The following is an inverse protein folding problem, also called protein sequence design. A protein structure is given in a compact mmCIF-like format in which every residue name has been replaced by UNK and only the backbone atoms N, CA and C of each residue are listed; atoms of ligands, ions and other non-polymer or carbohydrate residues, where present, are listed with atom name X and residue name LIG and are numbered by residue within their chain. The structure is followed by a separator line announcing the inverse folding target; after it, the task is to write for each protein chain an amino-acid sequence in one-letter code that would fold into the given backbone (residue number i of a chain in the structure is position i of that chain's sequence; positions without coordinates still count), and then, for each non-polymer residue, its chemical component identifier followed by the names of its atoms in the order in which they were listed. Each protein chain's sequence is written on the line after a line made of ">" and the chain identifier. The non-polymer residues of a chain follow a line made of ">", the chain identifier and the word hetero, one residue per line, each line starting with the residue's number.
data_IF_215648939151
#
_entry.id   IF_215648939151
#
_cell.length_a   1.000
_cell.length_b   1.000
_cell.length_c   1.000
_cell.angle_alpha   90.00
_cell.angle_beta   90.00
_cell.angle_gamma   90.00
#
_symmetry.space_group_name_H-M   'P 1'
#
loop_
_entity.id
_entity.type
_entity.pdbx_description
1 polymer ?
#
# COMPACT_ATOMS: atom_id res chain seq x y z
N UNK A 1 30.54 3.73 2.77
CA UNK A 1 30.85 4.74 1.30
C UNK A 1 31.36 4.06 0.85
N UNK A 2 30.81 4.02 -0.23
CA UNK A 2 30.98 2.95 -1.91
C UNK A 2 31.32 3.91 -2.20
N UNK A 3 32.85 3.84 -2.70
CA UNK A 3 33.67 5.07 -3.60
C UNK A 3 33.16 5.39 -5.08
N UNK A 4 32.42 4.39 -5.62
CA UNK A 4 31.14 4.71 -6.89
C UNK A 4 30.60 3.35 -7.05
N UNK A 5 29.08 4.16 -6.59
CA UNK A 5 27.87 3.01 -6.99
C UNK A 5 27.63 2.80 -8.67
N UNK A 6 28.10 3.48 -9.53
CA UNK A 6 27.63 3.55 -10.92
C UNK A 6 29.05 1.96 -11.65
N UNK A 7 29.79 1.72 -10.47
CA UNK A 7 30.62 0.53 -11.05
C UNK A 7 30.04 -1.20 -10.52
N UNK A 8 29.22 -0.94 -9.49
CA UNK A 8 28.68 -1.66 -8.49
C UNK A 8 28.03 -2.72 -9.54
N UNK A 9 28.54 -4.38 -9.48
CA UNK A 9 27.93 -5.25 -9.98
C UNK A 9 25.91 -5.65 -9.90
N UNK A 10 25.57 -6.26 -10.24
CA UNK A 10 23.99 -6.59 -9.80
C UNK A 10 23.73 -7.51 -8.47
N UNK A 11 24.49 -8.56 -8.64
CA UNK A 11 24.44 -9.10 -7.42
C UNK A 11 25.04 -8.02 -6.01
N UNK A 12 26.23 -7.45 -6.17
CA UNK A 12 26.01 -6.26 -4.86
C UNK A 12 25.08 -5.65 -4.89
N UNK A 13 24.51 -4.81 -6.27
CA UNK A 13 23.03 -4.04 -6.05
C UNK A 13 22.19 -4.23 -5.33
N UNK A 14 22.44 -5.85 -5.51
CA UNK A 14 20.55 -6.56 -4.88
C UNK A 14 20.66 -6.76 -3.50
N UNK A 15 22.25 -6.93 -2.82
CA UNK A 15 22.82 -6.73 -1.37
C UNK A 15 22.57 -5.76 -0.84
N UNK A 16 23.23 -4.29 -1.58
CA UNK A 16 22.66 -3.25 -0.74
C UNK A 16 21.35 -2.76 -0.52
N UNK A 17 20.84 -2.94 -1.96
CA UNK A 17 19.15 -2.69 -1.58
C UNK A 17 18.57 -3.36 -0.33
N UNK A 18 18.97 -5.10 -0.68
CA UNK A 18 18.34 -5.74 0.83
C UNK A 18 18.83 -5.17 2.36
N UNK A 19 20.14 -5.11 2.32
CA UNK A 19 19.99 -4.03 3.83
C UNK A 19 19.68 -3.15 4.28
N UNK A 20 18.86 -2.37 3.01
CA UNK A 20 18.14 -1.28 3.48
C UNK A 20 16.65 -1.42 2.95
N UNK A 21 16.26 -2.71 3.12
CA UNK A 21 14.59 -3.16 3.35
C UNK A 21 14.12 -3.38 4.60
N UNK A 22 13.69 -2.67 6.07
CA UNK A 22 13.32 -3.33 6.63
C UNK A 22 11.81 -3.70 7.09
N UNK A 23 11.48 -5.11 6.96
CA UNK A 23 10.36 -5.64 6.79
C UNK A 23 9.50 -6.04 8.05
N UNK A 24 8.46 -5.70 8.18
CA UNK A 24 7.51 -5.58 9.53
C UNK A 24 6.27 -6.97 8.56
N UNK A 25 6.04 -6.75 7.71
CA UNK A 25 5.30 -7.93 7.12
C UNK A 25 5.11 -9.11 7.41
N UNK A 26 3.61 -9.82 6.93
CA UNK A 26 3.71 -11.53 7.40
C UNK A 26 4.17 -12.20 6.76
N UNK A 27 4.82 -13.00 7.05
CA UNK A 27 5.78 -13.97 6.47
C UNK A 27 5.11 -15.14 5.55
N UNK A 28 4.40 -14.42 4.39
CA UNK A 28 3.84 -15.33 3.56
C UNK A 28 4.59 -14.78 2.30
N UNK A 29 4.01 -15.73 1.23
CA UNK A 29 4.50 -15.46 -0.29
C UNK A 29 3.84 -13.74 -1.17
N UNK A 30 3.24 -13.63 -0.51
CA UNK A 30 2.50 -12.39 -1.04
C UNK A 30 3.74 -10.92 -0.75
N UNK A 31 4.01 -11.54 0.49
CA UNK A 31 4.73 -10.67 1.00
C UNK A 31 6.30 -10.88 0.76
N UNK A 32 6.53 -11.64 0.36
CA UNK A 32 8.27 -12.09 0.16
C UNK A 32 8.20 -11.96 -1.41
N UNK A 33 7.09 -12.18 -2.45
CA UNK A 33 7.15 -11.45 -3.66
C UNK A 33 6.96 -9.27 -3.57
N UNK A 34 6.66 -9.40 -2.46
CA UNK A 34 7.16 -7.66 -2.67
C UNK A 34 8.21 -7.37 -2.13
N UNK A 35 8.79 -7.93 -0.98
CA UNK A 35 9.88 -7.87 -0.83
C UNK A 35 11.08 -7.60 -1.75
N UNK A 36 11.28 -8.86 -2.30
CA UNK A 36 11.96 -9.37 -4.06
C UNK A 36 11.85 -8.34 -5.02
N UNK A 37 10.43 -7.64 -5.15
CA UNK A 37 10.81 -6.69 -6.02
C UNK A 37 11.21 -5.78 -6.07
N UNK A 38 10.66 -5.01 -4.85
CA UNK A 38 11.41 -3.89 -4.07
C UNK A 38 12.39 -3.85 -3.64
N UNK A 39 13.79 -4.76 -3.76
CA UNK A 39 14.97 -4.62 -4.07
C UNK A 39 15.34 -4.08 -5.53
N UNK A 40 14.59 -4.68 -6.12
CA UNK A 40 15.16 -4.43 -7.17
C UNK A 40 14.52 -2.84 -7.88
N UNK A 41 13.84 -2.17 -6.78
CA UNK A 41 12.92 -0.75 -7.18
C UNK A 41 14.22 0.18 -6.49
N UNK A 42 14.63 -0.64 -4.86
CA UNK A 42 15.50 0.13 -4.03
C UNK A 42 17.09 -0.06 -5.23
N UNK A 43 17.53 -0.79 -5.56
CA UNK A 43 18.46 -0.99 -6.13
C UNK A 43 19.13 0.28 -7.15
N UNK A 44 18.01 0.16 -8.01
CA UNK A 44 17.91 1.24 -9.13
C UNK A 44 17.69 2.54 -8.31
N UNK A 45 17.18 2.71 -7.44
CA UNK A 45 17.01 3.86 -6.81
C UNK A 45 18.87 4.12 -6.11
N UNK A 46 18.96 3.10 -5.98
CA UNK A 46 21.04 3.53 -4.88
C UNK A 46 21.30 3.71 -6.04
N UNK A 47 21.49 3.25 -7.36
CA UNK A 47 22.32 3.49 -8.52
C UNK A 47 21.99 4.79 -9.14
N UNK A 48 20.84 5.12 -9.45
CA UNK A 48 20.39 6.43 -10.07
C UNK A 48 20.76 7.96 -9.03
N UNK A 49 21.06 7.48 -7.83
CA UNK A 49 20.96 8.64 -6.80
C UNK A 49 22.40 8.90 -6.87
N UNK A 50 23.23 7.99 -7.07
CA UNK A 50 24.86 8.06 -7.35
C UNK A 50 25.11 7.36 -5.39
N UNK A 51 24.36 6.95 -4.73
CA UNK A 51 24.65 6.91 -3.02
C UNK A 51 23.88 6.25 -2.84
N UNK A 52 23.67 5.62 -1.56
CA UNK A 52 23.06 4.24 -0.77
C UNK A 52 22.13 4.59 0.27
N UNK A 53 21.91 6.01 0.23
CA UNK A 53 21.14 7.03 1.19
C UNK A 53 19.03 6.86 0.57
N UNK A 54 18.87 5.66 0.32
CA UNK A 54 17.57 5.05 0.10
C UNK A 54 17.23 4.21 1.35
N UNK A 55 15.92 4.31 1.76
CA UNK A 55 15.67 2.81 2.16
C UNK A 55 13.96 2.76 2.56
N UNK A 56 13.40 0.96 2.34
CA UNK A 56 12.17 0.80 2.91
C UNK A 56 11.83 0.66 3.87
N UNK A 57 10.94 0.48 4.25
CA UNK A 57 9.85 -0.19 5.95
C UNK A 57 8.99 -0.47 5.09
N UNK A 58 8.62 -1.79 5.15
CA UNK A 58 7.03 -2.64 4.18
C UNK A 58 6.38 -2.90 5.70
N UNK A 59 5.33 -2.12 5.78
CA UNK A 59 4.06 -2.13 7.05
C UNK A 59 3.65 -3.88 6.91
N UNK A 60 2.86 -4.02 8.13
CA UNK A 60 2.47 -5.64 8.10
C UNK A 60 1.26 -6.03 6.83
N UNK A 61 0.91 -5.31 6.40
CA UNK A 61 -0.24 -5.04 5.12
C UNK A 61 0.52 -5.57 3.74
N UNK A 62 2.50 -5.62 3.62
CA UNK A 62 3.32 -5.49 2.46
C UNK A 62 2.29 -6.82 1.78
N UNK A 63 2.45 -6.26 0.63
CA UNK A 63 1.94 -7.64 -0.59
C UNK A 63 2.57 -7.01 -1.69
N UNK A 64 2.29 -7.70 -2.91
CA UNK A 64 2.54 -7.63 -4.72
C UNK A 64 1.04 -6.00 -4.35
N UNK A 65 1.72 -5.41 -5.52
CA UNK A 65 1.17 -4.62 -6.51
C UNK A 65 0.07 -5.19 -7.35
N UNK A 66 -1.21 -4.78 -7.62
CA UNK A 66 -1.30 -4.95 -8.69
C UNK A 66 -1.33 -3.98 -10.14
N UNK A 67 -0.79 -2.88 -9.49
CA UNK A 67 -0.29 -1.62 -11.01
C UNK A 67 0.70 -2.88 -11.67
N UNK A 68 0.57 -2.92 -12.67
CA UNK A 68 1.59 -4.07 -13.78
C UNK A 68 2.55 -3.07 -13.75
N UNK A 69 2.44 -1.78 -14.64
CA UNK A 69 3.94 -0.94 -14.57
C UNK A 69 4.71 -0.68 -13.42
N UNK A 70 3.76 -0.70 -12.34
CA UNK A 70 4.74 -0.34 -11.18
C UNK A 70 5.50 -1.67 -10.39
N UNK A 71 4.52 -2.72 -11.11
CA UNK A 71 5.23 -3.90 -10.67
C UNK A 71 6.72 -4.29 -11.35
N UNK A 72 6.88 -4.35 -12.69
CA UNK A 72 7.43 -4.45 -13.68
C UNK A 72 8.82 -3.04 -13.47
N UNK A 73 8.30 -1.70 -12.58
CA UNK A 73 9.46 -0.98 -12.29
C UNK A 73 10.03 -1.37 -10.94
N UNK A 74 9.72 -2.90 -10.30
CA UNK A 74 10.31 -3.05 -9.12
C UNK A 74 10.03 -2.98 -7.79
N UNK A 75 8.81 -2.29 -7.72
CA UNK A 75 8.06 -1.72 -6.54
C UNK A 75 7.07 -2.83 -5.89
N UNK A 76 7.23 -3.03 -4.67
CA UNK A 76 5.80 -4.03 -3.87
C UNK A 76 4.92 -3.06 -3.47
N UNK A 77 4.34 -3.50 -2.13
CA UNK A 77 3.15 -2.54 -2.25
C UNK A 77 3.23 -2.67 -0.57
N UNK A 78 2.42 -2.08 0.54
CA UNK A 78 2.10 -1.96 1.91
C UNK A 78 3.38 -1.35 2.72
N UNK A 79 3.98 -0.07 2.41
CA UNK A 79 5.23 -0.01 2.66
C UNK A 79 5.60 1.74 2.79
N UNK A 80 6.55 2.01 3.47
CA UNK A 80 7.27 3.35 2.99
C UNK A 80 8.63 3.37 2.20
N UNK A 81 9.01 4.19 1.66
CA UNK A 81 9.98 4.34 0.82
C UNK A 81 10.55 5.96 0.90
N UNK A 82 11.85 5.92 1.38
CA UNK A 82 11.98 7.35 1.33
C UNK A 82 13.67 7.21 0.97
N UNK A 83 14.07 8.28 0.74
CA UNK A 83 15.76 8.47 -0.17
C UNK A 83 16.37 10.37 -0.08
N UNK A 84 17.06 10.24 -0.17
CA UNK A 84 17.62 12.09 0.94
C UNK A 84 17.92 12.66 -0.66
N UNK A 85 17.62 12.82 -2.00
CA UNK A 85 17.48 14.12 -2.59
C UNK A 85 16.48 14.82 -2.67
N UNK A 86 15.56 15.38 -2.17
CA UNK A 86 14.30 16.20 -2.51
C UNK A 86 14.02 16.80 -3.79
N UNK A 87 15.40 16.93 -4.84
CA UNK A 87 15.14 17.27 -6.06
C UNK A 87 15.47 16.28 -7.14
N UNK A 88 15.27 15.15 -6.74
CA UNK A 88 15.42 13.28 -6.92
C UNK A 88 13.32 12.93 -7.28
N UNK A 89 13.17 13.15 -8.27
CA UNK A 89 11.59 12.24 -8.02
C UNK A 89 11.78 11.06 -8.58
N UNK A 90 10.83 9.71 -8.64
CA UNK A 90 10.94 8.45 -9.28
C UNK A 90 9.43 8.17 -9.54
N UNK A 91 8.89 8.43 -10.96
CA UNK A 91 8.03 8.80 -11.39
C UNK A 91 6.87 7.39 -11.64
N UNK A 92 7.47 6.27 -11.70
CA UNK A 92 7.12 4.93 -11.11
C UNK A 92 6.89 4.35 -10.39
N UNK A 93 7.08 5.15 -9.02
CA UNK A 93 6.08 4.74 -7.75
C UNK A 93 4.29 4.94 -8.19
N UNK A 94 3.80 6.01 -9.31
CA UNK A 94 3.09 5.77 -10.00
C UNK A 94 1.34 6.04 -8.65
N UNK A 95 2.08 7.46 -8.09
CA UNK A 95 1.06 8.06 -6.69
C UNK A 95 -0.47 8.01 -7.27
N UNK A 96 -1.75 7.63 -6.64
CA UNK A 96 -2.57 7.81 -7.34
C UNK A 96 -3.82 8.62 -5.95
N UNK A 97 -3.38 9.09 -5.07
CA UNK A 97 -3.95 9.56 -3.78
C UNK A 97 -5.40 8.56 -3.45
N UNK A 98 -5.03 7.60 -3.63
CA UNK A 98 -6.07 6.64 -3.11
C UNK A 98 -6.00 6.86 -1.30
N UNK A 99 -7.56 6.88 -0.67
CA UNK A 99 -7.57 7.48 0.40
C UNK A 99 -9.02 6.62 0.66
N UNK A 100 -8.74 6.47 2.74
CA UNK A 100 -10.10 5.92 2.76
C UNK A 100 -11.02 7.52 4.09
N UNK A 101 -12.07 7.57 3.61
CA UNK A 101 -12.73 8.58 4.24
C UNK A 101 -13.77 8.15 5.45
N UNK A 102 -13.61 7.87 6.62
CA UNK A 102 -14.48 7.63 7.60
C UNK A 102 -15.37 8.78 8.21
N UNK A 103 -16.59 7.94 8.30
CA UNK A 103 -17.81 9.00 8.79
C UNK A 103 -18.43 8.74 9.74
N UNK A 104 -19.04 9.41 10.36
CA UNK A 104 -20.32 9.62 11.73
C UNK A 104 -21.56 9.76 10.63
N UNK A 105 -22.85 8.86 11.23
CA UNK A 105 -23.94 9.13 10.46
C UNK A 105 -25.09 8.86 11.64
N UNK A 106 -25.63 9.97 12.07
CA UNK A 106 -26.97 10.03 12.80
C UNK A 106 -27.72 8.68 12.88
N UNK A 107 -28.28 8.57 11.35
CA UNK A 107 -29.08 7.82 10.64
C UNK A 107 -28.76 6.81 9.72
N UNK A 108 -29.03 5.61 9.58
CA UNK A 108 -28.53 4.54 8.31
C UNK A 108 -29.86 4.78 7.52
N UNK A 109 -29.38 5.19 6.00
CA UNK A 109 -30.17 4.64 5.01
C UNK A 109 -30.51 3.14 4.88
N UNK A 110 -31.97 3.62 4.44
CA UNK A 110 -32.12 2.01 4.09
C UNK A 110 -31.60 1.44 2.50
N UNK A 111 -31.03 0.20 3.00
CA UNK A 111 -30.53 -0.62 2.01
C UNK A 111 -30.57 -0.38 0.65
N UNK A 112 -31.77 -0.43 0.48
CA UNK A 112 -32.65 0.15 -1.15
C UNK A 112 -31.98 1.73 -1.68
N UNK A 113 -32.14 2.41 -1.06
CA UNK A 113 -32.02 3.43 -0.75
C UNK A 113 -30.42 4.06 -1.17
N UNK A 114 -29.37 3.71 -0.41
CA UNK A 114 -28.13 3.27 -0.97
C UNK A 114 -27.89 3.31 -2.26
N UNK A 115 -28.27 1.59 -1.88
CA UNK A 115 -27.87 0.80 -3.46
C UNK A 115 -28.57 2.12 -5.11
N UNK A 116 -29.73 2.52 -4.49
CA UNK A 116 -30.17 3.79 -5.44
C UNK A 116 -29.42 4.58 -5.97
N UNK A 117 -29.43 5.41 -4.81
CA UNK A 117 -28.31 6.88 -4.88
C UNK A 117 -27.04 6.57 -5.11
N UNK A 118 -26.14 5.60 -4.99
CA UNK A 118 -24.77 4.88 -5.56
C UNK A 118 -25.05 4.78 -7.03
N UNK A 119 -26.27 4.07 -7.73
CA UNK A 119 -26.41 4.13 -8.80
C UNK A 119 -26.58 5.53 -9.41
N UNK A 120 -27.64 6.42 -9.13
CA UNK A 120 -27.86 7.60 -9.91
C UNK A 120 -26.70 8.33 -9.11
N UNK A 121 -25.63 8.14 -8.64
CA UNK A 121 -23.81 8.83 -8.87
C UNK A 121 -23.21 8.66 -10.32
N UNK A 122 -23.73 7.49 -10.87
CA UNK A 122 -22.54 6.44 -11.85
C UNK A 122 -23.88 7.48 -13.07
N UNK A 123 -24.49 7.66 -12.64
CA UNK A 123 -25.53 8.42 -14.28
C UNK A 123 -25.36 9.61 -13.93
N UNK A 124 -25.19 10.32 -12.77
CA UNK A 124 -25.33 12.27 -12.65
C UNK A 124 -23.82 12.80 -13.44
N UNK A 125 -23.85 14.14 -14.20
CA UNK A 125 -22.74 14.40 -14.48
C UNK A 125 -22.24 14.95 -13.42
N UNK A 126 -21.29 14.94 -12.25
CA UNK A 126 -20.89 15.43 -11.25
C UNK A 126 -19.37 15.96 -11.60
N UNK A 127 -19.48 17.83 -10.93
CA UNK A 127 -18.39 17.77 -11.01
C UNK A 127 -16.87 18.99 -10.01
N UNK A 128 -16.18 18.90 -9.89
CA UNK A 128 -15.39 19.65 -9.21
C UNK A 128 -13.91 19.91 -10.13
N UNK A 129 -14.29 21.45 -9.32
CA UNK A 129 -13.32 22.13 -9.54
C UNK A 129 -13.05 22.12 -11.38
N UNK A 130 -13.93 22.23 -12.33
CA UNK A 130 -14.05 21.75 -13.72
C UNK A 130 -13.85 20.61 -14.13
N UNK A 131 -13.72 19.59 -13.53
CA UNK A 131 -13.57 18.16 -13.87
C UNK A 131 -14.15 17.34 -13.50
N UNK A 132 -14.63 17.10 -14.15
CA UNK A 132 -16.24 15.66 -14.31
C UNK A 132 -15.59 14.84 -13.51
N UNK A 133 -16.58 14.02 -12.50
CA UNK A 133 -15.62 13.03 -11.61
C UNK A 133 -16.80 11.93 -12.49
N UNK A 134 -15.40 10.78 -12.19
CA UNK A 134 -15.93 9.51 -12.84
C UNK A 134 -16.12 8.84 -11.26
N UNK A 135 -17.30 8.31 -10.92
CA UNK A 135 -17.56 7.40 -9.99
C UNK A 135 -17.03 6.33 -9.98
N UNK A 136 -15.93 5.41 -9.30
CA UNK A 136 -15.24 4.44 -9.04
C UNK A 136 -15.89 3.21 -8.24
N UNK A 137 -16.97 3.43 -7.64
CA UNK A 137 -17.24 2.03 -6.60
C UNK A 137 -17.14 0.83 -7.07
N UNK A 138 -16.72 0.10 -6.88
CA UNK A 138 -16.42 -1.18 -6.82
C UNK A 138 -15.38 -1.62 -7.76
N UNK A 139 -14.66 -0.55 -8.35
CA UNK A 139 -13.42 -1.01 -9.37
C UNK A 139 -12.30 -1.24 -8.27
N UNK A 140 -12.14 -2.64 -8.56
CA UNK A 140 -11.15 -2.88 -8.14
C UNK A 140 -10.99 -3.32 -6.45
N UNK A 141 -10.35 -2.89 -5.84
CA UNK A 141 -10.41 -1.85 -4.32
C UNK A 141 -11.32 -0.96 -3.53
N UNK A 142 -11.88 -0.56 -4.71
CA UNK A 142 -12.62 0.97 -3.95
C UNK A 142 -14.03 -0.09 -3.81
N UNK A 143 -14.54 1.03 -2.58
CA UNK A 143 -15.79 0.46 -1.93
C UNK A 143 -16.28 1.49 -1.28
N UNK A 144 -17.80 1.37 -1.13
CA UNK A 144 -18.32 1.82 0.14
C UNK A 144 -19.11 0.84 1.12
N UNK A 145 -18.64 0.97 2.49
CA UNK A 145 -19.34 0.66 3.80
C UNK A 145 -19.80 1.77 4.50
N UNK A 146 -20.89 0.18 4.99
CA UNK A 146 -21.74 0.55 6.28
C UNK A 146 -21.51 -0.11 7.37
N UNK A 147 -21.31 0.65 8.40
CA UNK A 147 -21.03 -0.33 9.97
C UNK A 147 -21.85 0.54 10.79
N UNK A 148 -22.26 -0.65 11.54
CA UNK A 148 -22.71 -0.38 13.25
C UNK A 148 -21.27 -0.42 14.63
N UNK A 149 -21.63 0.10 15.23
CA UNK A 149 -20.07 -0.58 16.70
C UNK A 149 -20.10 -1.94 16.96
N UNK A 150 -19.42 -2.15 17.26
CA UNK A 150 -19.16 -3.74 18.14
C UNK A 150 -18.43 -3.47 18.87
N UNK A 151 -17.74 -2.58 19.54
CA UNK A 151 -16.66 -2.23 20.58
C UNK A 151 -16.20 -0.50 20.10
N UNK A 152 -16.49 0.15 20.93
CA UNK A 152 -16.01 1.32 20.96
C UNK A 152 -14.78 1.96 22.52
N UNK A 153 -14.00 1.78 22.41
CA UNK A 153 -13.03 2.54 23.33
C UNK A 153 -13.43 3.88 24.24
N UNK A 154 -14.26 4.28 25.19
CA UNK A 154 -14.46 5.32 25.80
C UNK A 154 -13.56 6.40 25.52
N UNK A 155 -12.40 6.58 25.65
CA UNK A 155 -11.45 8.01 24.79
C UNK A 155 -12.09 8.25 23.62
N UNK A 156 -12.69 7.51 22.84
CA UNK A 156 -13.24 8.31 21.76
C UNK A 156 -14.68 8.28 21.57
N UNK A 157 -15.22 7.89 22.53
CA UNK A 157 -16.82 8.42 22.23
C UNK A 157 -17.61 9.25 21.84
N UNK A 158 -16.36 10.90 22.15
CA UNK A 158 -17.33 11.48 21.68
C UNK A 158 -17.21 12.15 19.95
N UNK A 159 -16.06 11.32 19.65
CA UNK A 159 -16.18 11.47 18.11
C UNK A 159 -16.88 10.39 17.49
N UNK A 160 -16.30 9.11 18.05
CA UNK A 160 -16.82 7.77 17.43
C UNK A 160 -18.63 7.22 18.75
N UNK A 161 -19.44 8.02 18.42
CA UNK A 161 -20.52 7.38 19.63
C UNK A 161 -21.06 6.08 19.42
N UNK A 162 -20.97 4.98 20.51
CA UNK A 162 -21.53 3.93 20.56
C UNK A 162 -22.83 3.86 19.70
N UNK A 163 -23.90 4.98 20.03
CA UNK A 163 -25.19 4.59 19.42
C UNK A 163 -25.39 5.34 17.70
N UNK A 164 -24.36 5.57 16.91
CA UNK A 164 -24.44 6.10 15.62
C UNK A 164 -24.14 5.09 14.80
N UNK A 165 -24.12 5.72 13.50
CA UNK A 165 -23.95 4.82 12.60
C UNK A 165 -22.27 5.41 11.64
N UNK A 166 -21.63 4.87 10.87
CA UNK A 166 -20.41 5.22 10.56
C UNK A 166 -20.56 4.33 8.96
N UNK A 167 -19.84 4.85 8.38
CA UNK A 167 -19.60 4.76 6.81
C UNK A 167 -17.99 4.57 6.58
N UNK A 168 -17.58 4.22 5.41
CA UNK A 168 -16.00 4.08 4.91
C UNK A 168 -15.94 4.11 3.09
N UNK A 169 -15.55 5.25 3.11
CA UNK A 169 -15.48 5.37 1.76
C UNK A 169 -13.74 5.27 1.13
N UNK A 170 -13.66 4.01 0.53
CA UNK A 170 -12.58 3.62 0.09
C UNK A 170 -12.18 3.50 -1.62
N UNK A 171 -11.38 5.15 -1.75
CA UNK A 171 -11.41 5.31 -3.27
C UNK A 171 -9.75 6.02 -3.60
N UNK A 172 -10.11 6.27 -4.74
CA UNK A 172 -8.60 7.56 -5.53
C UNK A 172 -9.38 8.35 -6.03
N UNK A 173 -8.42 9.19 -7.23
CA UNK A 173 -9.08 10.19 -8.18
C UNK A 173 -8.54 9.78 -9.40
N UNK A 174 -9.38 8.77 -10.47
CA UNK A 174 -8.95 8.24 -11.50
C UNK A 174 -8.74 9.47 -12.34
N UNK A 175 -9.87 10.42 -12.49
CA UNK A 175 -9.84 11.39 -13.58
C UNK A 175 -8.12 12.20 -13.98
N UNK A 176 -7.83 12.55 -12.42
CA UNK A 176 -6.01 12.88 -12.87
C UNK A 176 -5.10 12.09 -12.64
N UNK A 177 -5.36 10.65 -12.32
CA UNK A 177 -3.92 9.50 -12.32
C UNK A 177 -3.37 9.74 -13.53
N UNK A 178 -3.64 9.71 -14.92
CA UNK A 178 -3.23 9.92 -16.30
C UNK A 178 -1.65 10.80 -16.09
N UNK A 179 -2.17 11.68 -15.99
CA UNK A 179 -1.46 13.19 -15.79
C UNK A 179 -0.48 12.64 -14.96
N UNK A 180 -0.60 12.35 -13.30
CA UNK A 180 0.49 11.60 -12.70
C UNK A 180 1.35 10.62 -13.43
N UNK A 181 0.96 9.83 -14.09
CA UNK A 181 1.43 8.84 -14.35
C UNK A 181 2.18 8.62 -15.96
N UNK A 182 1.69 9.54 -16.51
CA UNK A 182 2.62 10.40 -17.87
C UNK A 182 4.16 10.91 -17.44
N UNK A 183 4.22 11.62 -16.44
CA UNK A 183 5.71 11.87 -15.62
C UNK A 183 6.86 10.68 -16.06
N UNK A 184 6.51 9.39 -16.10
CA UNK A 184 7.27 8.24 -16.07
C UNK A 184 7.88 8.26 -17.45
N UNK A 185 7.25 8.85 -18.88
CA UNK A 185 7.60 8.97 -19.78
C UNK A 185 8.34 10.69 -20.06
N UNK A 186 8.47 11.75 -19.48
CA UNK A 186 9.22 12.81 -19.51
C UNK A 186 10.23 12.50 -18.80
N UNK A 187 10.57 11.75 -17.93
CA UNK A 187 12.10 11.65 -17.02
C UNK A 187 13.37 11.39 -17.61
N UNK A 188 14.36 11.49 -17.20
CA UNK A 188 15.44 10.94 -18.14
C UNK A 188 15.74 9.25 -17.35
N UNK A 189 15.98 8.63 -18.05
CA UNK A 189 16.05 7.08 -18.44
C UNK A 189 17.67 6.93 -17.95
N UNK A 190 17.51 6.33 -17.30
CA UNK A 190 18.95 5.87 -16.25
C UNK A 190 19.11 4.46 -16.63
N UNK A 191 19.98 3.90 -17.26
CA UNK A 191 20.33 2.38 -17.06
C UNK A 191 21.35 1.86 -16.13
N UNK A 192 20.67 0.97 -15.65
CA UNK A 192 21.44 0.50 -14.03
C UNK A 192 21.56 -1.08 -14.54
N UNK A 193 22.59 -2.11 -13.84
CA UNK A 193 22.54 -3.27 -13.60
C UNK A 193 21.30 -4.14 -13.23
N UNK A 194 20.54 -2.97 -12.68
CA UNK A 194 18.74 -3.83 -12.69
C UNK A 194 17.61 -3.83 -13.37
N UNK A 195 18.42 -3.18 -14.86
CA UNK A 195 17.22 -2.58 -15.65
C UNK A 195 17.22 -0.87 -15.85
N UNK A 196 16.29 0.12 -16.38
CA UNK A 196 16.55 0.93 -16.40
C UNK A 196 15.53 1.73 -15.28
N UNK A 197 15.57 2.71 -14.76
CA UNK A 197 14.75 3.35 -14.13
C UNK A 197 14.72 5.16 -14.64
N UNK A 198 13.67 5.29 -14.17
CA UNK A 198 13.12 7.17 -14.77
C UNK A 198 13.29 7.92 -13.64
N UNK A 199 14.12 9.08 -13.81
CA UNK A 199 14.08 10.04 -12.78
C UNK A 199 13.89 11.46 -13.46
N UNK A 200 13.21 12.53 -12.48
CA UNK A 200 13.12 13.72 -12.79
C UNK A 200 14.18 14.33 -11.58
N UNK A 201 14.31 15.13 -12.47
CA UNK A 201 15.58 16.38 -11.45
C UNK A 201 15.04 17.51 -11.54
N UNK A 202 15.23 18.57 -9.81
CA UNK A 202 15.12 19.78 -10.40
C UNK A 202 13.81 20.11 -10.16
N UNK A 203 13.74 21.57 -11.54
CA UNK A 203 12.59 21.89 -11.67
C UNK A 203 11.52 20.68 -12.23
N UNK A 204 11.66 19.72 -12.68
CA UNK A 204 10.73 18.59 -13.49
C UNK A 204 10.28 17.76 -12.23
N UNK A 205 10.88 17.84 -10.68
CA UNK A 205 10.69 16.66 -9.71
C UNK A 205 9.94 17.78 -8.89
N UNK A 206 10.30 18.98 -8.92
CA UNK A 206 9.00 20.08 -8.40
C UNK A 206 7.97 20.27 -8.54
N UNK A 207 7.70 20.07 -9.86
CA UNK A 207 6.67 20.42 -10.89
C UNK A 207 5.57 18.74 -10.86
N UNK A 208 6.12 18.22 -10.63
CA UNK A 208 5.61 16.56 -10.12
C UNK A 208 4.95 16.77 -9.09
N UNK A 209 6.22 17.07 -7.75
CA UNK A 209 5.15 17.27 -6.40
C UNK A 209 4.26 18.16 -6.17
N UNK A 210 4.30 19.63 -7.17
CA UNK A 210 3.28 20.28 -7.14
C UNK A 210 1.97 19.54 -7.67
N UNK A 211 2.21 18.95 -9.01
CA UNK A 211 0.90 17.97 -9.44
C UNK A 211 0.43 17.08 -8.60
N UNK A 212 1.32 16.30 -8.08
CA UNK A 212 0.71 15.71 -6.86
C UNK A 212 -0.06 16.14 -5.53
N UNK A 213 0.37 17.35 -4.92
CA UNK A 213 -0.50 17.74 -4.25
C UNK A 213 -2.15 18.45 -4.72
N UNK A 214 -1.95 18.82 -6.14
CA UNK A 214 -3.33 19.07 -6.46
C UNK A 214 -3.87 17.70 -6.75
N UNK A 215 -3.58 16.53 -7.01
CA UNK A 215 -4.12 15.61 -7.06
C UNK A 215 -4.62 15.04 -5.30
N UNK A 216 -3.93 14.95 -4.92
CA UNK A 216 -3.88 14.81 -3.07
C UNK A 216 -5.16 15.94 -2.82
N UNK A 217 -5.30 16.98 -3.00
CA UNK A 217 -6.58 17.57 -2.60
C UNK A 217 -7.64 17.51 -3.28
N UNK A 218 -7.62 17.34 -4.50
CA UNK A 218 -8.69 16.95 -5.69
C UNK A 218 -9.28 15.47 -4.71
N UNK A 219 -8.40 14.37 -4.89
CA UNK A 219 -9.15 13.31 -4.17
C UNK A 219 -9.87 13.54 -2.93
N UNK A 220 -9.10 13.82 -1.71
CA UNK A 220 -9.42 14.63 -0.26
C UNK A 220 -11.44 14.66 -0.99
N UNK A 221 -11.31 15.90 -1.20
CA UNK A 221 -12.79 16.79 -1.88
C UNK A 221 -13.55 16.02 -2.86
N UNK A 222 -12.99 15.24 -3.53
CA UNK A 222 -13.89 14.19 -4.18
C UNK A 222 -14.71 13.26 -3.53
N UNK A 223 -13.57 12.39 -2.47
CA UNK A 223 -14.66 11.32 -1.87
C UNK A 223 -15.72 11.87 -0.83
N UNK A 224 -15.19 13.31 -0.20
CA UNK A 224 -16.23 14.16 0.31
C UNK A 224 -17.40 14.29 -0.28
N UNK A 225 -17.44 14.86 -2.02
CA UNK A 225 -18.59 15.25 -2.60
C UNK A 225 -19.33 13.69 -2.74
N UNK A 226 -18.35 12.51 -3.30
CA UNK A 226 -19.20 10.89 -2.94
C UNK A 226 -19.86 10.89 -2.12
N UNK A 227 -19.31 10.92 -1.02
CA UNK A 227 -20.36 10.69 0.33
C UNK A 227 -21.15 11.37 0.47
N UNK A 228 -21.57 12.62 0.14
CA UNK A 228 -22.65 13.39 0.22
C UNK A 228 -23.88 12.99 -0.72
N UNK A 229 -23.78 12.57 -1.60
CA UNK A 229 -24.10 12.35 -2.67
C UNK A 229 -24.54 10.86 -2.41
N UNK A 230 -24.24 10.01 -1.68
CA UNK A 230 -24.33 8.80 -1.48
C UNK A 230 -25.47 8.76 -0.20
N UNK A 231 -24.89 9.40 0.84
CA UNK A 231 -25.08 8.97 2.39
C UNK A 231 -25.86 10.06 2.86
N UNK A 232 -25.67 11.10 2.15
CA UNK A 232 -26.35 12.55 2.42
C UNK A 232 -25.51 13.29 3.70
N UNK A 233 -26.03 13.79 4.42
CA UNK A 233 -25.81 14.40 5.63
C UNK A 233 -24.75 13.51 6.50
N UNK A 234 -23.40 14.04 6.89
CA UNK A 234 -22.30 12.73 7.83
C UNK A 234 -21.62 14.05 8.46
N UNK A 235 -20.81 13.38 9.28
CA UNK A 235 -19.23 14.35 9.82
C UNK A 235 -18.63 13.42 9.56
N UNK A 236 -17.63 13.92 9.04
CA UNK A 236 -15.84 13.24 8.86
C UNK A 236 -15.22 13.32 9.96
N UNK A 237 -14.90 11.91 10.24
CA UNK A 237 -14.18 11.84 11.62
C UNK A 237 -12.48 11.87 10.85
N UNK A 238 -12.55 10.95 9.73
CA UNK A 238 -11.38 11.52 9.14
C UNK A 238 -11.30 10.96 7.33
N UNK A 239 -10.28 11.69 6.79
CA UNK A 239 -10.05 11.57 5.24
C UNK A 239 -8.54 11.51 4.97
N UNK A 240 -7.94 10.66 5.28
CA UNK A 240 -6.53 10.65 4.99
C UNK A 240 -6.21 9.37 4.11
N UNK A 241 -5.25 10.02 2.89
CA UNK A 241 -4.41 9.30 2.18
C UNK A 241 -3.75 7.60 2.35
N UNK A 242 -3.64 6.92 1.41
CA UNK A 242 -2.44 5.94 1.31
C UNK A 242 -1.75 5.58 0.91
N UNK A 243 -1.62 6.06 -0.37
CA UNK A 243 -1.10 6.03 -1.26
C UNK A 243 -0.49 6.97 -2.27
N UNK A 244 0.61 7.16 -1.79
CA UNK A 244 1.00 8.75 -2.90
C UNK A 244 2.48 9.26 -2.35
N UNK A 245 3.02 10.37 -2.72
CA UNK A 245 3.93 11.18 -1.98
C UNK A 245 3.85 11.97 -0.46
N UNK A 246 4.41 11.87 0.32
CA UNK A 246 4.19 12.42 1.34
C UNK A 246 4.86 13.70 1.77
N UNK A 247 6.39 13.20 1.13
CA UNK A 247 7.67 14.40 0.86
C UNK A 247 7.86 14.42 -0.73
N UNK A 248 8.81 15.30 -0.85
CA UNK A 248 9.16 15.57 -2.43
C UNK A 248 10.27 14.08 -2.07
N UNK A 249 10.44 13.44 -1.06
CA UNK A 249 11.56 12.48 -0.82
C UNK A 249 11.03 11.20 -0.25
N UNK A 250 9.57 11.31 -0.10
CA UNK A 250 8.95 10.47 0.66
C UNK A 250 8.10 9.82 -0.55
N UNK A 251 7.83 8.38 -0.50
CA UNK A 251 6.16 7.79 -1.20
C UNK A 251 5.89 6.86 -0.21
N UNK A 252 4.50 6.71 -0.29
CA UNK A 252 4.19 5.54 0.88
C UNK A 252 2.69 4.78 -0.13
N UNK A 253 3.15 3.49 -0.43
CA UNK A 253 2.65 2.89 -1.04
C UNK A 253 1.60 1.40 -0.46
N UNK A 254 0.22 1.92 0.13
CA UNK A 254 -0.83 1.21 0.78
C UNK A 254 -0.62 1.29 2.48
N UNK A 255 -0.24 2.15 2.80
CA UNK A 255 -0.15 2.52 4.28
C UNK A 255 0.17 4.05 4.54
N UNK A 256 -0.91 4.05 6.03
CA UNK A 256 -1.09 5.54 6.27
C UNK A 256 0.47 5.93 7.06
N UNK A 257 0.29 7.59 6.68
CA UNK A 257 1.37 8.20 8.12
C UNK A 257 0.62 8.63 9.46
N UNK A 258 0.68 8.16 10.34
CA UNK A 258 0.39 7.96 11.67
C UNK A 258 0.73 9.73 12.10
N UNK A 259 1.34 10.35 11.50
CA UNK A 259 1.63 11.70 12.41
C UNK A 259 0.69 12.50 11.01
N UNK A 260 0.10 12.58 10.24
CA UNK A 260 -1.42 13.05 9.55
C UNK A 260 -2.45 13.21 10.30
N UNK A 261 -1.90 14.48 11.10
CA UNK A 261 -3.08 14.81 12.47
C UNK A 261 -4.52 15.08 11.81
N UNK A 262 -5.47 14.79 11.37
CA UNK A 262 -6.78 15.48 11.35
C UNK A 262 -7.47 15.30 13.01
N UNK A 263 -7.62 16.41 13.80
CA UNK A 263 -8.18 16.09 14.86
C UNK A 263 -7.71 15.05 16.02
N UNK A 264 -8.65 14.02 16.09
CA UNK A 264 -8.24 12.78 16.69
C UNK A 264 -6.74 11.69 16.01
N UNK A 265 -6.53 11.62 14.97
CA UNK A 265 -5.28 10.12 14.49
C UNK A 265 -6.23 9.23 14.15
N UNK A 266 -7.44 9.37 13.66
CA UNK A 266 -8.23 8.12 13.82
C UNK A 266 -8.09 7.44 12.52
N UNK A 267 -7.85 6.60 12.19
CA UNK A 267 -7.34 5.36 10.83
C UNK A 267 -7.96 4.50 10.66
N UNK A 268 -8.84 4.27 9.58
CA UNK A 268 -9.79 2.93 9.90
C UNK A 268 -8.42 1.96 8.76
N UNK A 269 -8.67 0.69 9.08
CA UNK A 269 -8.20 -0.28 9.14
C UNK A 269 -9.23 -1.44 7.87
N UNK A 270 -9.32 -1.28 6.96
CA UNK A 270 -10.33 -2.21 6.30
C UNK A 270 -10.28 -3.16 5.42
N UNK A 271 -10.38 -4.45 6.03
CA UNK A 271 -10.18 -6.04 5.65
C UNK A 271 -10.74 -6.51 4.61
N UNK A 272 -11.92 -7.57 4.57
CA UNK A 272 -12.69 -7.77 3.47
C UNK A 272 -14.17 -7.45 3.90
N UNK A 273 -15.35 -7.00 3.30
CA UNK A 273 -16.39 -7.23 3.19
C UNK A 273 -17.47 -7.58 4.40
N UNK A 274 -16.93 -9.01 4.66
CA UNK A 274 -17.81 -10.10 5.87
C UNK A 274 -16.26 -9.80 7.27
N UNK A 275 -15.19 -8.81 7.27
CA UNK A 275 -14.67 -8.74 8.72
C UNK A 275 -15.28 -6.91 9.70
N UNK A 276 -14.89 -7.20 10.05
CA UNK A 276 -15.10 -5.59 10.94
C UNK A 276 -13.62 -4.42 10.59
N UNK A 277 -14.36 -3.62 10.15
CA UNK A 277 -13.19 -2.38 10.12
C UNK A 277 -13.06 -2.04 11.46
N UNK A 278 -11.31 -2.21 11.67
CA UNK A 278 -10.76 -1.40 13.12
C UNK A 278 -10.50 0.25 12.65
N UNK A 279 -10.26 0.15 13.50
CA UNK A 279 -10.44 1.80 13.75
C UNK A 279 -9.21 2.20 14.45
N UNK A 280 -7.77 2.76 14.33
CA UNK A 280 -6.55 3.06 14.76
C UNK A 280 -6.26 4.21 15.41
N UNK A 281 -6.03 4.49 16.27
CA UNK A 281 -5.19 5.69 16.76
C UNK A 281 -3.71 5.64 16.52
N UNK A 282 -3.16 6.55 15.78
CA UNK A 282 -2.14 6.50 15.11
C UNK A 282 -1.18 6.39 16.37
N UNK A 283 -0.16 5.97 16.01
CA UNK A 283 1.70 5.86 17.37
C UNK A 283 2.74 7.13 16.48
N UNK A 284 3.71 7.68 17.46
CA UNK A 284 4.97 7.41 17.14
C UNK A 284 5.17 5.96 16.76
N UNK A 285 6.35 5.54 15.94
CA UNK A 285 6.43 4.51 15.34
C UNK A 285 7.42 3.64 16.63
N UNK A 286 7.71 2.24 15.95
CA UNK A 286 9.25 1.28 16.47
C UNK A 286 9.81 1.43 17.89
N UNK A 287 9.44 1.02 18.34
CA UNK A 287 10.06 1.19 19.94
C UNK A 287 11.32 0.89 19.80
N UNK A 288 12.45 0.69 20.95
CA UNK A 288 13.97 -0.04 20.71
C UNK A 288 13.67 -1.21 20.92
N UNK A 289 12.54 -1.92 21.63
CA UNK A 289 12.46 -2.76 22.42
C UNK A 289 11.67 -3.51 20.47
N UNK A 290 10.97 -3.07 19.71
CA UNK A 290 10.45 -3.76 18.78
C UNK A 290 11.45 -4.00 17.66
N UNK A 291 12.39 -2.70 17.44
CA UNK A 291 13.74 -2.67 16.74
C UNK A 291 14.29 -3.77 17.03
N UNK A 292 15.13 -3.77 18.66
CA UNK A 292 15.49 -5.48 19.18
C UNK A 292 15.06 -6.21 18.79
N UNK A 293 13.97 -6.74 18.83
CA UNK A 293 12.94 -7.63 18.81
C UNK A 293 12.69 -8.34 17.36
N UNK A 294 12.63 -7.63 16.19
CA UNK A 294 12.84 -7.59 15.03
C UNK A 294 14.24 -7.85 14.47
N UNK A 295 15.43 -8.01 14.89
CA UNK A 295 17.20 -8.07 15.12
C UNK A 295 17.31 -6.86 14.02
N UNK A 296 16.95 -5.41 14.11
CA UNK A 296 17.28 -4.40 13.40
C UNK A 296 18.44 -3.74 13.73
N UNK A 297 18.14 -3.62 14.78
CA UNK A 297 19.40 -2.76 15.86
C UNK A 297 20.78 -2.66 15.35
N UNK A 298 21.55 -3.43 14.83
CA UNK A 298 23.00 -3.33 14.57
C UNK A 298 22.74 -3.19 12.98
N UNK A 299 22.14 -3.35 12.49
CA UNK A 299 21.82 -3.09 10.99
C UNK A 299 21.49 -1.70 11.19
N UNK A 300 20.74 -0.68 11.90
CA UNK A 300 20.31 -0.06 11.66
C UNK A 300 20.66 1.26 12.38
N UNK A 301 22.24 1.07 12.72
CA UNK A 301 22.80 1.63 13.63
C UNK A 301 24.07 1.77 12.25
N UNK A 302 24.65 0.69 11.54
CA UNK A 302 25.29 0.34 11.06
C UNK A 302 25.18 1.47 9.85
N UNK A 303 23.55 1.42 9.59
CA UNK A 303 23.37 2.57 8.16
C UNK A 303 22.89 3.88 8.77
N UNK A 304 22.92 4.08 9.94
CA UNK A 304 22.48 5.53 10.14
C UNK A 304 20.88 5.46 10.17
N UNK A 305 20.21 4.64 10.34
CA UNK A 305 18.44 4.79 10.10
C UNK A 305 17.60 4.53 11.32
N UNK A 306 18.58 4.46 12.57
CA UNK A 306 17.57 4.25 14.13
C UNK A 306 16.70 5.30 14.06
N UNK A 307 17.20 6.79 14.02
CA UNK A 307 15.78 7.79 14.17
C UNK A 307 14.90 7.57 13.45
N UNK A 308 15.50 7.46 11.96
CA UNK A 308 14.39 7.28 10.83
C UNK A 308 13.00 5.54 11.31
N UNK A 309 14.15 4.60 11.38
CA UNK A 309 13.00 3.64 11.97
C UNK A 309 12.08 4.08 12.95
N UNK A 310 12.43 4.22 14.06
CA UNK A 310 11.78 5.05 15.05
C UNK A 310 10.38 6.19 14.44
N UNK A 311 10.94 6.92 13.57
CA UNK A 311 9.55 7.98 13.11
C UNK A 311 9.54 7.76 11.56
N UNK A 312 9.50 6.23 10.78
CA UNK A 312 8.70 5.72 10.14
C UNK A 312 7.43 6.04 9.91
N UNK A 313 6.31 6.00 11.43
CA UNK A 313 5.14 6.65 11.53
C UNK A 313 4.39 5.64 10.77
N UNK A 314 4.31 4.41 9.90
CA UNK A 314 3.65 3.60 9.18
C UNK A 314 2.26 2.76 9.79
N UNK A 315 1.49 2.77 9.09
CA UNK A 315 0.42 2.05 9.72
C UNK A 315 -0.37 1.44 8.74
N UNK A 316 -1.26 -0.13 8.67
CA UNK A 316 -1.45 -0.85 7.56
C UNK A 316 -2.94 0.10 6.99
N UNK A 317 -2.97 -0.14 6.15
CA UNK A 317 -4.67 0.34 5.56
C UNK A 317 -5.58 -0.66 5.48
N UNK A 318 -5.09 -1.76 5.09
CA UNK A 318 -6.35 -3.15 5.26
C UNK A 318 -5.50 -4.52 5.13
N UNK A 319 -5.90 -5.22 4.85
CA UNK A 319 -5.17 -6.56 5.10
C UNK A 319 -4.15 -7.06 4.34
N UNK A 320 -4.08 -6.79 2.79
CA UNK A 320 -3.26 -7.07 1.60
C UNK A 320 -3.52 -8.12 1.07
N UNK A 321 -2.85 -8.35 0.53
CA UNK A 321 -3.35 -9.90 -0.17
C UNK A 321 -2.66 -10.97 0.39
N UNK A 322 -2.89 -12.20 -0.02
CA UNK A 322 -2.41 -13.35 0.68
C UNK A 322 -2.93 -14.39 -0.37
N UNK A 323 -1.80 -14.36 -1.43
CA UNK A 323 -1.47 -15.58 -2.12
C UNK A 323 -1.49 -17.01 -2.07
N UNK A 324 -2.98 -17.57 -2.74
CA UNK A 324 -2.90 -19.18 -2.68
C UNK A 324 -2.67 -19.50 -3.79
N UNK A 325 -0.76 -19.95 -2.91
CA UNK A 325 -0.52 -20.99 -4.42
C UNK A 325 0.85 -21.27 -3.00
N UNK A 326 0.63 -23.35 -3.23
CA UNK A 326 1.90 -23.44 -2.38
C UNK A 326 3.18 -23.59 -3.13
N UNK A 327 3.75 -22.54 -3.53
CA UNK A 327 4.77 -22.39 -4.21
C UNK A 327 6.32 -21.89 -2.96
N UNK A 328 7.29 -22.05 -3.25
CA UNK A 328 8.14 -22.52 -1.99
C UNK A 328 9.57 -21.94 -3.01
N UNK A 329 9.70 -21.73 -4.08
CA UNK A 329 10.70 -21.71 -4.75
C UNK A 329 10.50 -20.41 -5.64
N UNK A 330 11.09 -19.49 -5.57
CA UNK A 330 11.07 -18.05 -6.41
C UNK A 330 12.37 -17.98 -7.02
N UNK A 331 12.87 -17.93 -8.23
CA UNK A 331 13.36 -17.74 -9.01
C UNK A 331 13.17 -16.09 -10.16
N UNK A 332 14.28 -15.09 -10.03
CA UNK A 332 13.72 -14.23 -10.97
C UNK A 332 14.56 -14.19 -12.16
N UNK A 333 13.89 -13.57 -13.07
CA UNK A 333 14.70 -13.50 -14.07
C UNK A 333 14.41 -11.63 -14.84
N UNK A 334 15.41 -11.17 -14.71
CA UNK A 334 15.34 -9.71 -15.24
C UNK A 334 15.17 -9.49 -16.93
N UNK A 335 14.21 -8.86 -17.85
CA UNK A 335 14.11 -9.15 -18.92
C UNK A 335 14.04 -7.19 -19.27
N UNK A 336 14.11 -6.90 -20.61
CA UNK A 336 14.02 -5.58 -20.45
C UNK A 336 12.51 -4.78 -20.78
N UNK A 337 11.70 -5.52 -19.98
CA UNK A 337 10.14 -5.00 -19.84
C UNK A 337 9.66 -5.23 -18.63
N UNK A 338 11.06 -5.81 -17.33
CA UNK A 338 10.54 -5.58 -16.18
C UNK A 338 11.06 -6.92 -15.55
N UNK A 339 11.25 -7.61 -14.09
CA UNK A 339 11.20 -8.63 -13.52
C UNK A 339 10.15 -9.57 -13.83
N UNK A 340 10.30 -10.90 -14.50
CA UNK A 340 9.56 -11.95 -14.79
C UNK A 340 9.89 -13.10 -12.75
N UNK A 341 9.01 -13.73 -12.42
CA UNK A 341 9.01 -14.12 -11.45
C UNK A 341 8.71 -15.38 -11.58
N UNK A 342 9.44 -16.76 -11.70
CA UNK A 342 9.22 -18.04 -11.67
C UNK A 342 8.95 -18.96 -10.43
N UNK A 343 7.50 -19.34 -10.42
CA UNK A 343 7.36 -19.70 -9.31
C UNK A 343 7.59 -20.85 -9.20
N UNK A 344 8.15 -21.65 -8.06
CA UNK A 344 7.89 -23.60 -8.45
C UNK A 344 8.11 -23.75 -7.22
N UNK A 345 7.75 -25.57 -6.74
CA UNK A 345 7.50 -26.19 -5.60
C UNK A 345 7.11 -27.56 -5.56
N UNK A 346 7.54 -28.18 -4.69
CA UNK A 346 6.89 -29.69 -4.78
C UNK A 346 5.54 -30.06 -4.46
N UNK A 347 5.23 -30.66 -5.26
CA UNK A 347 3.97 -31.47 -5.03
C UNK A 347 4.04 -32.46 -4.09
N UNK A 348 3.22 -32.74 -3.00
CA UNK A 348 2.98 -33.86 -2.21
C UNK A 348 2.03 -34.64 -2.78
N UNK A 349 2.31 -36.00 -2.91
CA UNK A 349 1.67 -37.07 -3.86
C UNK A 349 0.32 -36.92 -3.04
N UNK A 350 -0.62 -36.72 -4.12
CA UNK A 350 -1.91 -37.00 -4.23
C UNK A 350 -2.71 -38.20 -4.09
N UNK A 351 -1.52 -38.95 -4.69
CA UNK A 351 -2.52 -40.42 -4.24
C UNK A 351 -1.51 -41.97 -3.89
N UNK A 352 -2.20 -42.47 -3.07
CA UNK A 352 -1.04 -43.92 -2.34
C UNK A 352 -0.16 -44.17 -4.09
N UNK A 353 -0.38 -44.35 -5.30
CA UNK A 353 0.03 -44.38 -6.41
C UNK A 353 0.82 -43.70 -6.68
N UNK A 354 0.84 -42.59 -6.88
CA UNK A 354 2.26 -41.83 -6.78
C UNK A 354 3.01 -42.23 -5.63
N UNK A 355 3.31 -42.37 -4.98
CA UNK A 355 4.13 -42.60 -3.47
C UNK A 355 4.88 -43.96 -4.04
N UNK A 356 3.81 -44.96 -4.24
CA UNK A 356 4.43 -46.38 -4.62
C UNK A 356 4.73 -46.50 -6.05
N UNK A 357 5.17 -46.13 -6.28
CA UNK A 357 6.05 -45.77 -7.78
C UNK A 357 7.84 -44.91 -7.18
N UNK A 358 8.00 -44.62 -6.45
CA UNK A 358 9.19 -44.09 -6.30
C UNK A 358 9.01 -42.48 -5.79
N UNK A 359 8.10 -42.08 -6.44
CA UNK A 359 8.39 -40.55 -6.98
C UNK A 359 7.12 -40.30 -5.71
N UNK A 360 7.85 -39.93 -4.30
CA UNK A 360 7.10 -39.39 -3.44
C UNK A 360 6.75 -37.88 -3.21
N UNK A 361 7.72 -37.61 -4.33
CA UNK A 361 7.72 -36.00 -4.65
C UNK A 361 7.80 -35.64 -5.80
N UNK A 362 6.62 -34.80 -6.85
CA UNK A 362 6.74 -34.61 -8.32
C UNK A 362 6.63 -32.94 -7.96
N UNK A 363 8.01 -32.42 -9.16
CA UNK A 363 8.29 -31.25 -9.08
C UNK A 363 6.91 -30.26 -9.51
N UNK A 364 6.31 -29.94 -8.74
CA UNK A 364 4.94 -28.95 -9.51
C UNK A 364 5.45 -28.45 -10.80
N UNK A 365 4.71 -27.53 -12.11
CA UNK A 365 4.88 -26.60 -12.93
C UNK A 365 5.68 -25.41 -12.51
N UNK A 366 6.29 -24.82 -13.11
CA UNK A 366 6.53 -23.57 -13.10
C UNK A 366 5.53 -22.86 -13.22
N UNK A 367 5.44 -21.96 -12.52
CA UNK A 367 4.17 -20.55 -13.16
C UNK A 367 5.20 -19.04 -13.41
N UNK A 368 5.20 -18.73 -14.54
CA UNK A 368 5.97 -17.35 -14.45
C UNK A 368 5.19 -15.87 -14.58
N UNK A 369 5.43 -15.17 -13.68
CA UNK A 369 4.71 -13.83 -13.51
C UNK A 369 5.13 -13.18 -13.81
N UNK A 370 4.85 -12.22 -14.85
CA UNK A 370 4.34 -10.83 -15.39
C UNK A 370 3.72 -10.01 -15.20
N UNK A 371 2.22 -10.60 -15.00
CA UNK A 371 1.33 -9.58 -14.57
C UNK A 371 0.69 -10.24 -13.15
N UNK A 372 0.78 -9.05 -11.90
CA UNK A 372 0.57 -9.35 -10.81
C UNK A 372 -1.15 -9.67 -10.41
N UNK A 373 -2.08 -9.46 -11.53
CA UNK A 373 -3.27 -9.56 -11.76
C UNK A 373 -3.98 -11.63 -11.67
N UNK A 374 -2.41 -12.29 -12.56
CA UNK A 374 -3.10 -13.61 -12.80
C UNK A 374 -2.74 -14.21 -11.50
N UNK A 375 -2.40 -13.94 -10.11
CA UNK A 375 -1.98 -14.52 -8.78
C UNK A 375 -3.47 -14.48 -8.40
N UNK A 376 -3.76 -15.79 -7.92
CA UNK A 376 -5.13 -16.00 -6.94
C UNK A 376 -4.76 -15.43 -5.84
N UNK A 377 -5.67 -15.15 -5.50
CA UNK A 377 -5.48 -14.49 -4.02
C UNK A 377 -6.65 -14.45 -3.05
N UNK A 378 -6.58 -14.03 -1.86
CA UNK A 378 -7.77 -13.53 -0.35
C UNK A 378 -6.68 -12.46 0.12
N UNK A 379 -7.60 -12.10 0.85
CA UNK A 379 -6.70 -11.10 2.41
C UNK A 379 -6.77 -12.11 3.45
N UNK A 380 -5.40 -11.06 4.31
CA UNK A 380 -4.67 -12.04 5.45
C UNK A 380 -5.51 -11.63 6.06
N UNK A 381 -7.28 -10.78 6.35
CA UNK A 381 -7.93 -10.69 7.66
C UNK A 381 -7.00 -10.21 8.68
N UNK A 382 -7.47 -10.51 9.86
CA UNK A 382 -7.30 -9.91 11.47
C UNK A 382 -5.77 -10.03 11.74
N UNK A 383 -5.10 -11.38 10.65
CA UNK A 383 -3.64 -11.22 10.92
C UNK A 383 -3.10 -10.24 10.90
N UNK A 384 -2.79 -8.94 10.11
CA UNK A 384 -2.86 -7.48 9.95
C UNK A 384 -2.90 -7.00 11.31
N UNK A 385 -3.64 -7.11 11.73
CA UNK A 385 -4.30 -5.85 13.10
C UNK A 385 -3.65 -7.31 13.80
N UNK A 386 -3.82 -8.13 14.89
CA UNK A 386 -2.86 -8.83 15.29
C UNK A 386 -1.08 -8.01 15.14
N UNK A 387 -0.50 -8.51 13.57
CA UNK A 387 0.69 -8.19 14.03
C UNK A 387 0.92 -6.62 14.02
N UNK A 388 0.37 -5.84 13.48
CA UNK A 388 0.23 -4.39 14.07
C UNK A 388 0.15 -4.19 15.47
N UNK A 389 -0.65 -4.58 15.76
CA UNK A 389 -0.63 -4.24 17.97
C UNK A 389 0.59 -5.03 18.38
N UNK A 390 1.31 -6.27 18.27
CA UNK A 390 1.89 -6.87 18.16
C UNK A 390 3.59 -6.26 18.31
N UNK A 391 3.32 -5.04 17.21
CA UNK A 391 4.19 -4.20 16.69
C UNK A 391 4.56 -2.67 17.51
N UNK A 392 3.10 -3.07 18.41
CA UNK A 392 3.11 -1.55 18.73
C UNK A 392 2.85 0.03 17.38
N UNK A 393 2.53 -0.49 16.36
CA UNK A 393 2.12 0.52 15.67
C UNK A 393 1.05 1.71 15.58
N UNK A 394 -0.17 0.95 16.73
CA UNK A 394 -0.98 2.02 16.69
C UNK A 394 -2.09 1.09 17.34
N UNK A 395 -2.97 1.94 18.35
CA UNK A 395 -3.94 1.46 19.57
C UNK A 395 -5.11 1.14 18.40
N UNK A 396 -5.75 0.04 18.87
CA UNK A 396 -7.39 -0.09 18.21
C UNK A 396 -8.06 0.72 19.43
N UNK A 397 -8.86 1.51 18.75
CA UNK A 397 -9.87 2.67 19.61
C UNK A 397 -11.45 2.02 19.02
N UNK A 398 -11.45 1.54 18.23
CA UNK A 398 -12.83 0.75 17.69
C UNK A 398 -13.03 -0.84 16.62
N UNK A 399 -13.99 -1.10 17.13
CA UNK A 399 -14.43 -2.11 15.87
C UNK A 399 -15.79 -2.15 15.44
N UNK A 400 -15.91 -2.08 14.04
CA UNK A 400 -17.31 -1.44 13.80
C UNK A 400 -17.93 -2.58 12.75
N UNK A 401 -18.83 -3.41 12.91
CA UNK A 401 -19.19 -4.44 12.09
C UNK A 401 -19.90 -3.99 10.75
N UNK A 402 -19.40 -4.91 9.41
CA UNK A 402 -20.41 -4.07 8.60
C UNK A 402 -21.94 -4.79 8.40
N UNK A 403 -22.13 -3.87 8.06
CA UNK A 403 -24.10 -4.08 7.33
C UNK A 403 -24.39 -4.32 5.87
N UNK A 404 -23.72 -3.71 5.01
CA UNK A 404 -23.46 -3.31 3.82
C UNK A 404 -22.22 -3.00 3.04
N UNK A 405 -21.90 -3.60 1.62
CA UNK A 405 -20.67 -2.90 1.48
C UNK A 405 -21.68 -2.93 -0.23
N UNK A 406 -21.31 -1.64 -0.27
CA UNK A 406 -21.30 -1.22 -1.95
C UNK A 406 -20.72 -1.26 -3.33
N UNK A 407 -20.75 -2.40 -4.38
CA UNK A 407 -19.82 -2.43 -5.14
C UNK A 407 -20.66 -2.22 -6.35
N UNK A 408 -20.61 -0.90 -7.04
CA UNK A 408 -21.81 -0.74 -8.01
C UNK A 408 -20.78 -0.52 -9.53
#
# INVERSE_FOLDING_TARGET
>A
MIKDVTQVPREELLELAEERIFSLGLRDLASVLAYENMRYALGRMIYALENDDVYCVLAPDATITRNKPRWLSGYGYGGVIRWSDENVAFPEIRPNACGMLLMRLDNLPSKKDLVKRASEVEEKELELNGVKINPDFGRGNHFFELYKPLEISEEVSDVLPPDAFYAVLHSSAPELKDKMYSWAEKGEKVNTPLGYITILKNSAAREYYKDWEKLKEFSKRRRELLAREVVGEHEVVSNFIHQGLFAPNEARLGCYNTTEQEEDGLFPVALRWDFPVHVLRGKPNLSDEVIHRLEFQERAERLGLEEELRNVNTLPHGGGYKIQLPYQKIDITTTSFGNVFTLSGLKPASTMSEISEGKAISEFGGMAITDPHSLPYTYRGEAVIGKTIDLGLGDPVAKLRPVLTVKI
#
